data_IF_552361706221
#
_entry.id   IF_552361706221
#
_cell.length_a   1.000
_cell.length_b   1.000
_cell.length_c   1.000
_cell.angle_alpha   90.00
_cell.angle_beta   90.00
_cell.angle_gamma   90.00
#
_symmetry.space_group_name_H-M   'P 1'
#
loop_
_entity.id
_entity.type
_entity.pdbx_description
1 polymer ?
#
# COMPACT_ATOMS: atom_id res chain seq x y z
N UNK A 1 78.07 0.80 -24.11
CA UNK A 1 77.30 -0.59 -24.30
C UNK A 1 77.09 -0.76 -22.67
N UNK A 2 75.87 -1.70 -22.45
CA UNK A 2 75.39 -1.73 -20.88
C UNK A 2 74.16 -0.75 -20.08
N UNK A 3 72.99 -1.36 -20.38
CA UNK A 3 72.18 -0.69 -19.51
C UNK A 3 71.91 -1.47 -18.64
N UNK A 4 70.83 -1.09 -18.25
CA UNK A 4 69.67 -1.82 -16.92
C UNK A 4 69.63 -2.75 -15.84
N UNK A 5 69.08 -1.81 -14.75
CA UNK A 5 67.85 -2.47 -14.26
C UNK A 5 68.03 -2.03 -12.85
N UNK A 6 66.60 -1.79 -12.66
CA UNK A 6 65.65 -1.91 -11.29
C UNK A 6 66.47 -1.33 -9.86
N UNK A 7 65.61 -0.95 -9.09
CA UNK A 7 64.22 -1.13 -9.00
C UNK A 7 62.85 0.31 -8.15
N UNK A 8 62.36 0.24 -9.37
CA UNK A 8 60.75 1.31 -9.58
C UNK A 8 59.78 0.35 -8.09
N UNK A 9 60.60 0.13 -6.90
CA UNK A 9 60.01 -0.12 -5.57
C UNK A 9 60.14 1.27 -4.22
N UNK A 10 60.54 2.04 -4.37
CA UNK A 10 60.87 3.25 -3.27
C UNK A 10 60.03 4.45 -3.81
N UNK A 11 59.74 4.00 -4.57
CA UNK A 11 59.20 5.77 -4.85
C UNK A 11 57.07 5.32 -4.98
N UNK A 12 56.74 4.03 -4.70
CA UNK A 12 55.45 3.67 -4.91
C UNK A 12 54.77 3.41 -3.67
N UNK A 13 56.35 3.06 -2.47
CA UNK A 13 55.68 3.31 -1.59
C UNK A 13 55.81 4.50 -0.25
N UNK A 14 56.36 5.83 -0.89
CA UNK A 14 55.43 6.88 -0.57
C UNK A 14 54.10 7.54 -1.35
N UNK A 15 53.78 7.07 -2.19
CA UNK A 15 52.37 7.19 -2.50
C UNK A 15 51.31 6.65 -2.10
N UNK A 16 51.45 5.50 -1.68
CA UNK A 16 50.74 4.62 -1.06
C UNK A 16 50.55 4.71 0.22
N UNK A 17 51.46 5.35 0.97
CA UNK A 17 50.78 5.93 2.45
C UNK A 17 50.01 7.32 2.54
N UNK A 18 49.70 8.52 1.17
CA UNK A 18 49.33 9.71 1.45
C UNK A 18 47.38 9.51 1.14
N UNK A 19 46.97 8.39 1.34
CA UNK A 19 45.52 8.54 0.31
C UNK A 19 44.66 7.52 1.70
N UNK A 20 45.62 6.60 2.49
CA UNK A 20 45.28 5.77 3.31
C UNK A 20 45.04 6.93 4.92
N UNK A 21 44.85 8.34 4.65
CA UNK A 21 44.99 8.81 5.99
C UNK A 21 43.34 9.51 5.82
N UNK A 22 42.00 8.98 6.51
CA UNK A 22 40.63 9.74 6.63
C UNK A 22 39.72 9.46 5.99
N UNK A 23 39.48 8.09 5.83
CA UNK A 23 37.98 7.36 5.58
C UNK A 23 38.24 7.13 7.76
N UNK A 24 37.41 8.14 8.61
CA UNK A 24 37.52 7.58 9.86
C UNK A 24 36.79 5.82 9.72
N UNK A 25 37.61 5.13 10.19
CA UNK A 25 37.19 3.52 10.02
C UNK A 25 35.78 3.44 10.70
N UNK A 26 34.61 2.86 9.79
CA UNK A 26 33.24 2.80 10.25
C UNK A 26 33.01 1.83 11.34
N UNK A 27 34.00 1.10 11.60
CA UNK A 27 33.84 -0.19 12.95
C UNK A 27 34.38 0.50 13.95
N UNK A 28 34.83 1.18 14.38
CA UNK A 28 35.10 1.96 15.24
C UNK A 28 34.15 2.57 16.02
N UNK A 29 32.86 2.75 15.26
CA UNK A 29 31.56 3.90 16.55
C UNK A 29 30.76 2.98 16.59
N UNK A 30 29.95 3.36 17.93
CA UNK A 30 28.84 2.84 18.43
C UNK A 30 28.28 2.71 17.15
N UNK A 31 27.49 1.30 16.09
CA UNK A 31 27.16 0.64 15.32
C UNK A 31 25.45 0.87 15.70
N UNK A 32 25.05 1.13 16.77
CA UNK A 32 23.62 1.37 16.87
C UNK A 32 23.49 2.78 17.31
N UNK A 33 24.35 3.56 17.83
CA UNK A 33 24.08 5.02 17.93
C UNK A 33 23.95 5.31 16.08
N UNK A 34 24.93 5.22 15.35
CA UNK A 34 24.81 5.56 14.17
C UNK A 34 23.85 4.93 13.52
N UNK A 35 22.98 3.82 13.76
CA UNK A 35 21.70 3.53 13.15
C UNK A 35 20.74 4.13 13.61
N UNK A 36 20.71 4.68 14.99
CA UNK A 36 19.84 5.86 15.77
C UNK A 36 19.35 6.90 14.72
N UNK A 37 20.85 7.62 14.63
CA UNK A 37 21.19 8.25 13.87
C UNK A 37 20.40 9.05 12.56
N UNK A 38 20.64 7.54 11.30
CA UNK A 38 20.42 7.40 10.31
C UNK A 38 18.70 7.09 10.21
N UNK A 39 18.28 6.67 11.09
CA UNK A 39 17.06 6.66 11.06
C UNK A 39 16.13 7.86 11.55
N UNK A 40 16.88 8.84 12.71
CA UNK A 40 15.94 9.90 12.64
C UNK A 40 16.68 10.63 11.57
N UNK A 41 17.49 11.37 10.81
CA UNK A 41 18.00 11.87 10.12
C UNK A 41 16.74 11.14 8.67
N UNK A 42 16.90 10.24 8.48
CA UNK A 42 15.63 9.28 7.19
C UNK A 42 14.03 9.80 7.75
N UNK A 43 13.90 9.90 8.95
CA UNK A 43 12.42 10.79 8.88
C UNK A 43 12.32 11.90 8.72
N UNK A 44 13.74 13.08 9.65
CA UNK A 44 13.15 14.14 9.03
C UNK A 44 13.68 14.69 7.72
N UNK A 45 14.20 13.89 6.90
CA UNK A 45 14.18 14.05 5.32
C UNK A 45 12.51 13.83 4.56
N UNK A 46 12.04 11.98 4.82
CA UNK A 46 10.83 12.47 4.74
C UNK A 46 9.83 13.62 4.72
N UNK A 47 9.67 13.91 6.24
CA UNK A 47 8.60 14.97 6.65
C UNK A 47 9.09 16.53 5.66
N UNK A 48 10.25 16.56 5.37
CA UNK A 48 10.73 17.59 4.24
C UNK A 48 10.36 17.44 2.72
N UNK A 49 10.04 16.46 2.40
CA UNK A 49 9.44 15.85 1.41
C UNK A 49 7.62 15.71 1.25
N UNK A 50 7.06 15.75 2.44
CA UNK A 50 5.75 15.70 2.53
C UNK A 50 5.02 14.42 2.54
N UNK A 51 6.38 13.45 3.37
CA UNK A 51 5.95 12.19 3.21
C UNK A 51 5.45 11.39 4.00
N UNK A 52 4.60 10.93 4.73
CA UNK A 52 3.91 10.38 5.94
C UNK A 52 4.98 9.52 6.48
N UNK A 53 5.57 9.21 7.61
CA UNK A 53 6.11 7.87 7.90
C UNK A 53 5.39 6.97 8.04
N UNK A 54 4.22 7.24 8.65
CA UNK A 54 2.95 6.25 9.37
C UNK A 54 2.35 5.50 8.00
N UNK A 55 3.00 6.39 6.67
CA UNK A 55 2.10 5.29 5.77
C UNK A 55 3.15 4.29 5.07
N UNK A 56 4.72 4.47 5.30
CA UNK A 56 5.89 3.54 5.76
C UNK A 56 5.68 2.62 6.21
N UNK A 57 4.99 2.31 7.45
CA UNK A 57 5.16 2.02 8.52
C UNK A 57 4.30 0.43 8.31
N UNK A 58 2.98 0.53 7.53
CA UNK A 58 1.77 -0.28 6.92
C UNK A 58 2.61 -1.11 5.63
N UNK A 59 3.02 -2.24 5.52
CA UNK A 59 3.80 -3.24 4.61
C UNK A 59 4.57 -2.29 3.43
N UNK A 60 5.71 -1.61 3.91
CA UNK A 60 6.40 -0.80 3.22
C UNK A 60 7.66 -0.80 3.45
N UNK A 61 8.94 -0.08 2.24
CA UNK A 61 10.11 0.67 2.61
C UNK A 61 10.34 1.10 2.48
N UNK A 62 11.14 1.72 2.87
CA UNK A 62 12.32 2.93 2.28
C UNK A 62 13.73 2.88 1.83
N UNK A 63 14.06 4.02 1.00
CA UNK A 63 15.60 4.36 0.55
C UNK A 63 15.88 5.70 0.28
N UNK A 64 16.92 5.53 1.00
CA UNK A 64 18.14 7.26 0.96
C UNK A 64 19.47 6.82 -0.17
N UNK A 65 20.07 8.04 -0.15
CA UNK A 65 20.57 8.09 -0.78
C UNK A 65 21.70 8.73 0.59
N UNK A 66 22.79 7.48 0.61
CA UNK A 66 23.80 7.91 1.93
C UNK A 66 24.96 8.22 1.11
N UNK A 67 25.70 9.19 1.77
CA UNK A 67 26.82 10.28 1.62
C UNK A 67 27.89 9.03 2.17
N UNK A 68 28.40 8.13 2.82
CA UNK A 68 28.72 7.74 3.71
C UNK A 68 30.39 8.39 4.43
N UNK A 69 31.12 9.19 3.65
CA UNK A 69 32.11 9.65 4.22
C UNK A 69 31.63 10.49 4.25
N UNK A 70 30.74 11.41 4.34
CA UNK A 70 30.06 12.36 4.79
C UNK A 70 29.57 12.66 6.32
N UNK A 71 29.22 10.97 6.84
CA UNK A 71 28.38 10.79 7.80
C UNK A 71 28.88 11.10 8.92
N UNK A 72 28.65 12.94 9.41
CA UNK A 72 29.44 12.73 10.81
C UNK A 72 28.12 13.35 12.00
N UNK A 73 28.60 13.29 13.28
CA UNK A 73 27.25 13.65 14.52
C UNK A 73 26.55 14.84 14.09
N UNK A 74 27.10 15.79 13.32
CA UNK A 74 26.73 16.99 12.89
C UNK A 74 25.63 16.71 12.12
N UNK A 75 25.78 15.85 10.68
CA UNK A 75 24.57 15.23 9.98
C UNK A 75 23.69 14.40 10.63
N UNK A 76 24.09 13.77 11.30
CA UNK A 76 23.35 12.77 11.96
C UNK A 76 22.04 13.47 12.62
N UNK A 77 22.68 14.38 13.60
CA UNK A 77 21.70 15.43 15.05
C UNK A 77 20.83 16.07 13.81
N UNK A 78 21.20 16.48 12.39
CA UNK A 78 20.60 18.03 11.96
C UNK A 78 20.36 17.66 10.18
N UNK A 79 21.22 17.15 10.13
CA UNK A 79 21.21 16.90 8.12
C UNK A 79 19.99 16.03 7.45
N UNK A 80 19.69 16.02 6.24
CA UNK A 80 18.61 15.19 5.83
C UNK A 80 19.20 14.61 4.01
N UNK A 81 18.67 13.67 3.61
CA UNK A 81 19.00 12.91 2.60
C UNK A 81 18.17 13.66 1.42
N UNK A 82 19.31 13.81 0.15
CA UNK A 82 18.84 14.82 -1.07
C UNK A 82 18.12 14.05 -1.72
N UNK A 83 17.66 12.30 -2.03
CA UNK A 83 17.08 11.61 -2.26
C UNK A 83 16.62 10.42 -1.48
N UNK A 84 15.05 9.86 -2.02
CA UNK A 84 14.63 9.20 -0.71
C UNK A 84 13.62 7.98 -2.26
N UNK A 85 13.31 7.25 -2.09
CA UNK A 85 12.83 6.54 -2.30
C UNK A 85 11.78 5.54 -1.72
N UNK A 86 10.48 4.95 -2.04
CA UNK A 86 9.71 4.62 -0.84
C UNK A 86 8.18 3.37 -1.70
N UNK A 87 8.07 2.27 -1.09
CA UNK A 87 7.29 1.59 -1.89
C UNK A 87 6.01 2.10 -1.30
N UNK A 88 4.87 1.59 -1.25
CA UNK A 88 3.37 1.95 -0.91
C UNK A 88 2.66 0.71 -1.43
N UNK A 89 1.92 -0.17 -0.44
CA UNK A 89 1.20 -0.87 -0.24
C UNK A 89 1.56 -2.23 -1.71
N UNK A 90 2.75 -2.81 -0.89
CA UNK A 90 3.19 -3.77 -1.94
C UNK A 90 3.85 -4.72 -0.74
N UNK A 91 2.80 -5.95 -1.29
CA UNK A 91 2.45 -7.26 -0.35
C UNK A 91 3.60 -8.05 0.22
N UNK A 92 4.15 -7.76 -0.49
CA UNK A 92 5.83 -8.73 -1.03
C UNK A 92 7.12 -7.74 -0.20
N UNK A 93 7.79 -8.34 0.97
CA UNK A 93 9.41 -7.53 1.84
C UNK A 93 10.03 -7.11 0.18
N UNK A 94 10.46 -8.24 -0.73
CA UNK A 94 12.05 -7.97 -1.89
C UNK A 94 11.32 -6.66 -2.87
N UNK A 95 10.07 -7.10 -3.39
CA UNK A 95 9.25 -6.51 -4.23
C UNK A 95 9.55 -4.97 -3.85
N UNK A 96 8.94 -4.85 -2.73
CA UNK A 96 8.83 -3.48 -1.89
C UNK A 96 10.31 -2.85 -1.81
N UNK A 97 11.66 -3.70 -1.21
CA UNK A 97 12.62 -2.92 -1.01
C UNK A 97 13.37 -2.67 -2.82
N UNK A 98 12.71 -3.14 -3.95
CA UNK A 98 13.00 -3.07 -5.10
C UNK A 98 12.76 -1.79 -5.44
N UNK A 99 11.60 -1.80 -5.83
CA UNK A 99 10.73 -0.62 -5.53
C UNK A 99 11.12 0.48 -5.03
N UNK A 100 11.44 0.54 -3.59
CA UNK A 100 12.14 1.19 -2.94
C UNK A 100 13.92 2.17 -3.72
N UNK A 101 14.37 1.26 -3.88
CA UNK A 101 15.46 1.29 -4.29
C UNK A 101 15.46 1.95 -5.95
N UNK A 102 14.67 1.62 -6.52
CA UNK A 102 14.17 1.94 -8.05
C UNK A 102 13.96 3.39 -7.84
N UNK A 103 12.92 3.85 -7.03
CA UNK A 103 12.29 5.26 -6.46
C UNK A 103 13.86 5.93 -6.19
N UNK A 104 14.96 5.42 -5.14
CA UNK A 104 15.56 6.57 -4.80
C UNK A 104 16.99 6.76 -5.94
N UNK A 105 16.85 5.59 -6.69
CA UNK A 105 17.97 5.97 -7.85
C UNK A 105 17.32 6.45 -9.05
N UNK A 106 16.05 6.76 -8.83
CA UNK A 106 15.29 7.73 -10.04
C UNK A 106 15.48 9.43 -9.43
N UNK A 107 15.64 9.24 -8.62
CA UNK A 107 15.72 10.93 -7.75
C UNK A 107 17.28 11.19 -7.60
N UNK A 108 17.97 10.27 -7.28
CA UNK A 108 19.99 10.06 -7.69
C UNK A 108 19.90 11.21 -9.09
N UNK A 109 19.18 10.00 -10.17
CA UNK A 109 19.31 10.38 -11.40
C UNK A 109 18.62 11.52 -11.46
N UNK A 110 17.92 12.26 -11.69
CA UNK A 110 17.17 13.24 -11.11
C UNK A 110 17.56 14.74 -10.83
N UNK A 111 18.52 14.68 -10.15
CA UNK A 111 18.88 15.62 -8.84
C UNK A 111 20.84 15.46 -9.21
N UNK A 112 21.42 14.57 -9.87
CA UNK A 112 22.52 14.82 -10.71
C UNK A 112 23.55 14.47 -9.60
N UNK A 113 23.22 13.30 -8.52
CA UNK A 113 24.23 13.08 -7.87
C UNK A 113 24.43 11.01 -8.08
N UNK A 114 25.07 11.28 -9.58
CA UNK A 114 26.05 10.27 -9.38
C UNK A 114 27.44 10.05 -9.24
N UNK A 115 27.72 8.88 -8.50
CA UNK A 115 28.91 8.83 -7.87
C UNK A 115 29.16 9.47 -6.38
N UNK A 116 28.09 10.62 -6.21
CA UNK A 116 28.14 11.27 -4.96
C UNK A 116 27.31 10.31 -3.74
N UNK A 117 26.73 9.79 -3.77
CA UNK A 117 25.93 8.79 -2.69
C UNK A 117 25.59 7.57 -3.03
N UNK A 118 25.24 6.48 -2.39
CA UNK A 118 24.85 5.18 -2.81
C UNK A 118 23.23 5.00 -1.96
N UNK A 119 22.37 4.43 -2.85
CA UNK A 119 21.01 4.47 -2.26
C UNK A 119 20.63 3.17 -1.78
N UNK A 120 20.63 3.46 -0.45
CA UNK A 120 20.16 2.18 0.57
C UNK A 120 19.22 1.99 1.04
N UNK A 121 18.46 0.84 1.33
CA UNK A 121 17.51 0.58 2.44
C UNK A 121 17.51 1.37 3.85
N UNK A 122 16.64 2.15 3.92
CA UNK A 122 16.62 2.35 5.70
C UNK A 122 15.55 1.84 5.97
N UNK A 123 15.99 0.67 7.34
CA UNK A 123 15.30 -0.64 7.78
C UNK A 123 15.09 -0.05 9.01
N UNK A 124 13.81 0.34 9.35
CA UNK A 124 13.05 0.64 10.70
C UNK A 124 12.84 -0.87 11.44
N UNK A 125 13.86 -1.35 12.18
CA UNK A 125 14.12 -2.82 12.75
C UNK A 125 15.02 -3.34 12.57
N UNK A 126 16.28 -3.17 13.67
CA UNK A 126 17.52 -4.01 13.63
C UNK A 126 17.53 -5.82 13.98
N UNK A 127 17.82 -6.41 12.89
CA UNK A 127 18.98 -7.11 13.40
C UNK A 127 18.77 -8.23 11.73
N UNK A 128 18.80 -8.20 10.59
CA UNK A 128 19.55 -8.53 9.24
C UNK A 128 18.31 -9.68 8.68
N UNK A 129 17.58 -9.96 9.46
CA UNK A 129 16.11 -10.51 9.02
C UNK A 129 15.41 -10.75 10.11
N UNK A 130 14.41 -9.23 9.77
CA UNK A 130 13.41 -9.41 10.67
C UNK A 130 11.91 -9.63 10.14
N UNK A 131 11.68 -10.47 10.56
CA UNK A 131 10.22 -11.28 10.55
C UNK A 131 9.61 -10.40 11.46
N UNK A 132 9.56 -9.15 11.11
CA UNK A 132 8.31 -8.34 11.45
C UNK A 132 7.44 -9.23 12.34
N UNK A 133 6.90 -9.34 13.27
CA UNK A 133 5.48 -10.14 13.86
C UNK A 133 4.07 -9.30 13.06
N UNK A 134 4.29 -10.12 11.87
CA UNK A 134 3.08 -9.68 11.03
C UNK A 134 2.02 -9.11 12.24
N UNK A 135 2.03 -8.29 12.53
CA UNK A 135 0.99 -7.73 13.30
C UNK A 135 -0.45 -8.17 13.21
N UNK A 136 -0.88 -9.35 13.41
CA UNK A 136 -1.85 -9.84 12.62
C UNK A 136 -2.96 -9.36 13.02
N UNK A 137 -3.51 -8.57 11.81
CA UNK A 137 -4.34 -8.00 11.68
C UNK A 137 -6.00 -8.37 12.56
N UNK A 138 -5.88 -7.93 13.85
CA UNK A 138 -7.50 -8.75 14.55
C UNK A 138 -8.32 -7.80 13.65
N UNK A 139 -9.01 -7.79 13.12
CA UNK A 139 -9.92 -7.04 12.76
C UNK A 139 -11.27 -6.19 13.76
N UNK A 140 -11.19 -7.10 14.56
CA UNK A 140 -12.20 -6.93 16.15
C UNK A 140 -11.17 -5.77 16.68
N UNK A 141 -10.33 -6.62 17.25
CA UNK A 141 -9.47 -6.11 17.90
C UNK A 141 -9.16 -4.73 17.96
N UNK A 142 -8.61 -4.34 16.45
CA UNK A 142 -7.95 -3.12 15.79
C UNK A 142 -9.43 -2.26 15.96
N UNK A 143 -10.84 -2.44 15.04
CA UNK A 143 -11.54 -2.07 15.51
C UNK A 143 -11.89 -0.90 16.29
N UNK A 144 -12.04 -2.21 17.34
CA UNK A 144 -12.42 -1.80 18.67
C UNK A 144 -11.54 -0.64 19.37
N UNK A 145 -9.90 -0.62 19.14
CA UNK A 145 -8.97 0.18 19.35
C UNK A 145 -9.27 1.79 18.43
N UNK A 146 -9.78 1.43 17.52
CA UNK A 146 -10.07 2.50 16.21
C UNK A 146 -11.15 3.81 16.99
N UNK A 147 -12.20 2.79 17.36
CA UNK A 147 -13.61 2.86 17.93
C UNK A 147 -13.10 3.76 18.83
N UNK A 148 -12.26 3.58 19.95
CA UNK A 148 -11.94 4.09 21.24
C UNK A 148 -10.97 5.24 21.29
N UNK A 149 -10.11 5.50 20.41
CA UNK A 149 -9.58 6.66 19.78
C UNK A 149 -10.43 7.84 19.29
N UNK A 150 -11.05 7.21 18.35
CA UNK A 150 -12.32 8.00 17.77
C UNK A 150 -13.40 8.71 19.02
N UNK A 151 -13.33 7.95 20.21
CA UNK A 151 -14.32 8.64 21.14
C UNK A 151 -13.56 9.54 22.10
N UNK A 152 -12.27 9.08 21.96
CA UNK A 152 -11.25 10.42 22.89
C UNK A 152 -11.16 11.18 22.12
N UNK A 153 -11.30 11.40 21.49
CA UNK A 153 -11.30 12.28 19.75
C UNK A 153 -9.55 12.74 19.64
N UNK A 154 -9.09 11.32 19.56
CA UNK A 154 -8.03 10.84 19.09
C UNK A 154 -7.72 10.42 17.72
N UNK A 155 -8.67 11.41 16.59
CA UNK A 155 -8.83 11.40 15.15
C UNK A 155 -7.57 10.48 14.79
N UNK A 156 -6.92 11.39 14.91
CA UNK A 156 -5.33 10.76 13.70
C UNK A 156 -5.15 9.44 13.84
N UNK A 157 -5.22 9.01 15.30
CA UNK A 157 -5.10 7.38 15.50
C UNK A 157 -6.42 6.80 15.39
N UNK A 158 -7.49 7.49 14.92
CA UNK A 158 -8.86 6.54 14.72
C UNK A 158 -8.45 6.44 13.00
N UNK A 159 -8.62 7.68 12.35
CA UNK A 159 -8.31 7.46 10.83
C UNK A 159 -7.20 6.54 10.61
N UNK A 160 -6.32 6.36 10.72
CA UNK A 160 -5.33 5.74 10.51
C UNK A 160 -5.39 4.14 10.43
N UNK A 161 -6.48 3.38 11.52
CA UNK A 161 -7.23 2.34 11.78
C UNK A 161 -8.02 2.49 11.02
N UNK A 162 -9.01 3.16 10.67
CA UNK A 162 -10.13 2.87 10.08
C UNK A 162 -9.63 2.74 8.21
N UNK A 163 -8.34 3.65 8.00
CA UNK A 163 -8.19 3.66 6.66
C UNK A 163 -7.63 1.77 6.40
N UNK A 164 -6.95 1.25 7.29
CA UNK A 164 -6.08 0.19 7.51
C UNK A 164 -7.22 -1.01 7.29
N UNK A 165 -8.09 -0.89 8.15
CA UNK A 165 -9.04 -1.85 8.41
C UNK A 165 -10.32 -1.65 6.79
N UNK A 166 -10.22 -0.35 6.17
CA UNK A 166 -11.15 -0.18 5.06
C UNK A 166 -10.48 -0.79 3.84
N UNK A 167 -8.90 -0.80 3.96
CA UNK A 167 -8.43 -1.74 2.32
C UNK A 167 -8.77 -2.61 2.69
N UNK A 168 -8.92 -3.31 3.50
CA UNK A 168 -9.04 -5.17 4.07
C UNK A 168 -11.08 -5.33 3.63
N UNK A 169 -11.69 -4.02 3.31
CA UNK A 169 -12.93 -4.82 3.29
C UNK A 169 -13.64 -4.67 4.93
N UNK A 170 -13.67 -3.81 5.36
CA UNK A 170 -14.01 -3.87 6.93
C UNK A 170 -15.15 -2.74 6.89
N UNK A 171 -16.58 -3.39 6.50
CA UNK A 171 -17.35 -2.60 6.20
C UNK A 171 -17.84 -1.61 7.42
N UNK A 172 -17.95 -1.35 8.60
CA UNK A 172 -17.74 -0.83 9.93
C UNK A 172 -16.67 0.34 9.54
N UNK A 173 -15.47 -0.20 9.34
CA UNK A 173 -14.42 0.70 8.93
C UNK A 173 -14.53 1.82 8.34
N UNK A 174 -15.23 1.15 6.84
CA UNK A 174 -15.50 2.06 5.64
C UNK A 174 -16.36 2.92 6.09
N UNK A 175 -17.48 2.79 6.74
CA UNK A 175 -18.36 3.67 7.57
C UNK A 175 -17.56 4.71 8.19
N UNK A 176 -16.93 4.45 9.40
CA UNK A 176 -16.57 5.30 10.05
C UNK A 176 -15.44 6.22 9.20
N UNK A 177 -14.90 5.96 8.38
CA UNK A 177 -13.70 6.33 7.54
C UNK A 177 -14.41 7.55 6.49
N UNK A 178 -16.27 7.19 6.15
CA UNK A 178 -17.05 7.80 5.37
C UNK A 178 -17.43 8.88 6.52
N UNK A 179 -17.69 8.96 7.70
CA UNK A 179 -18.43 9.59 8.78
C UNK A 179 -16.87 10.66 9.02
N UNK A 180 -15.44 10.44 9.07
CA UNK A 180 -14.22 11.25 9.57
C UNK A 180 -14.06 12.25 7.75
N UNK A 181 -14.63 11.81 7.09
CA UNK A 181 -13.99 12.83 5.60
C UNK A 181 -15.53 13.52 5.43
N UNK A 182 -16.51 13.13 5.68
CA UNK A 182 -17.56 13.89 5.59
C UNK A 182 -18.33 15.04 6.84
N UNK A 183 -17.13 14.71 8.19
CA UNK A 183 -17.57 15.70 9.33
C UNK A 183 -15.74 16.59 9.04
N UNK A 184 -14.76 16.43 8.26
CA UNK A 184 -13.31 16.69 8.74
C UNK A 184 -12.81 16.26 10.07
N UNK A 185 -12.62 14.84 10.39
CA UNK A 185 -12.26 14.68 11.67
C UNK A 185 -10.87 14.02 11.59
N UNK A 186 -9.80 14.56 11.77
CA UNK A 186 -8.00 13.89 11.88
C UNK A 186 -7.90 14.06 10.52
N UNK A 187 -8.93 14.60 9.13
CA UNK A 187 -8.73 14.48 7.95
C UNK A 187 -9.19 16.09 7.85
N UNK A 188 -8.84 16.77 6.50
CA UNK A 188 -9.91 17.85 6.00
C UNK A 188 -11.21 17.29 5.56
N UNK A 189 -12.19 18.09 5.39
CA UNK A 189 -13.62 17.62 5.04
C UNK A 189 -13.40 17.14 3.57
N UNK A 190 -14.06 16.00 2.87
CA UNK A 190 -14.18 15.84 1.18
C UNK A 190 -15.42 15.25 1.69
N UNK A 191 -16.49 15.28 0.57
CA UNK A 191 -18.32 14.54 0.36
C UNK A 191 -17.63 13.91 -0.78
N UNK A 192 -17.06 14.42 -1.46
CA UNK A 192 -16.64 12.62 -2.70
C UNK A 192 -15.97 11.83 -1.97
N UNK A 193 -15.02 11.86 -1.09
CA UNK A 193 -14.73 10.61 -0.40
C UNK A 193 -15.42 9.96 0.39
N UNK A 194 -16.31 10.83 1.42
CA UNK A 194 -17.01 10.38 2.20
C UNK A 194 -17.83 9.46 1.65
N UNK A 195 -18.76 10.19 0.09
CA UNK A 195 -20.17 9.47 -0.25
C UNK A 195 -19.02 7.73 -1.25
N UNK A 196 -17.85 7.89 -1.54
CA UNK A 196 -17.14 6.23 -2.02
C UNK A 196 -16.82 5.80 -1.11
N UNK A 197 -16.43 6.10 0.37
CA UNK A 197 -16.40 5.00 1.22
C UNK A 197 -18.05 4.73 2.35
N UNK A 198 -18.96 5.63 1.90
CA UNK A 198 -20.11 4.97 2.60
C UNK A 198 -20.48 4.15 1.57
N UNK A 199 -20.39 4.24 -0.45
CA UNK A 199 -21.34 3.56 -1.21
C UNK A 199 -20.71 1.81 -0.70
N UNK A 200 -18.80 2.09 -0.74
CA UNK A 200 -18.29 0.48 -0.70
C UNK A 200 -18.35 0.06 0.79
N UNK A 201 -18.86 0.74 1.97
CA UNK A 201 -19.07 0.15 3.14
C UNK A 201 -21.02 -0.89 2.97
N UNK A 202 -21.36 0.12 2.45
CA UNK A 202 -22.79 0.08 2.12
C UNK A 202 -23.20 -1.39 1.36
N UNK A 203 -22.03 -1.54 0.39
CA UNK A 203 -22.15 -3.31 -0.68
C UNK A 203 -21.47 -4.05 -0.02
N UNK A 204 -20.26 -3.74 1.14
CA UNK A 204 -19.53 -4.98 1.93
C UNK A 204 -20.65 -5.34 2.87
N UNK A 205 -21.85 -4.56 3.28
CA UNK A 205 -22.89 -4.82 4.27
C UNK A 205 -23.48 -3.97 5.41
N UNK A 206 -22.93 -2.77 5.54
CA UNK A 206 -23.27 -1.89 6.56
C UNK A 206 -24.26 -0.86 5.82
N UNK A 207 -25.51 -0.95 6.30
CA UNK A 207 -27.01 -0.59 5.67
C UNK A 207 -26.98 1.00 6.76
N UNK A 208 -26.40 1.26 7.09
CA UNK A 208 -25.90 2.33 8.27
C UNK A 208 -25.59 3.92 7.42
N UNK A 209 -24.57 3.26 6.65
CA UNK A 209 -23.66 3.76 5.54
C UNK A 209 -24.96 4.60 4.56
N UNK A 210 -26.26 4.22 4.44
CA UNK A 210 -27.16 5.27 3.72
C UNK A 210 -27.35 6.53 4.00
N UNK A 211 -27.07 7.23 4.99
CA UNK A 211 -27.25 8.19 5.50
C UNK A 211 -26.37 8.79 4.88
N UNK A 212 -25.20 9.01 5.12
CA UNK A 212 -23.74 8.81 4.69
C UNK A 212 -23.63 9.46 3.51
N UNK A 213 -23.96 8.27 2.35
CA UNK A 213 -24.46 8.25 1.38
C UNK A 213 -25.59 9.05 0.85
N UNK A 214 -26.36 9.50 1.54
CA UNK A 214 -27.36 10.96 1.27
C UNK A 214 -27.39 12.11 1.63
N UNK A 215 -26.59 12.35 2.15
CA UNK A 215 -26.11 13.62 2.73
C UNK A 215 -24.61 14.20 2.12
N UNK A 216 -23.65 13.27 1.95
CA UNK A 216 -23.02 13.52 0.60
C UNK A 216 -23.07 13.82 -0.67
N UNK A 217 -24.29 13.16 -1.03
CA UNK A 217 -24.52 13.23 -2.83
C UNK A 217 -25.17 14.45 -3.03
N UNK A 218 -25.49 15.20 -1.80
CA UNK A 218 -25.96 16.28 -2.05
C UNK A 218 -25.03 17.31 -2.14
N UNK A 219 -23.71 17.17 -1.94
CA UNK A 219 -22.69 17.65 -2.00
C UNK A 219 -22.06 17.59 -2.77
N UNK A 220 -21.92 17.06 -3.92
CA UNK A 220 -21.30 16.79 -5.03
C UNK A 220 -22.14 16.59 -6.12
N UNK A 221 -21.54 17.17 -7.37
CA UNK A 221 -22.26 16.76 -8.67
C UNK A 221 -22.92 15.42 -9.28
N UNK A 222 -23.54 15.34 -10.22
CA UNK A 222 -24.44 14.13 -10.73
C UNK A 222 -23.37 13.89 -11.35
N UNK A 223 -22.01 14.07 -12.50
CA UNK A 223 -21.05 13.48 -13.29
C UNK A 223 -19.94 13.27 -11.74
N UNK A 224 -19.70 14.07 -10.81
CA UNK A 224 -18.58 13.39 -9.86
C UNK A 224 -19.01 12.34 -9.54
N UNK A 225 -20.46 12.35 -8.66
CA UNK A 225 -20.77 10.64 -8.18
C UNK A 225 -20.70 9.66 -9.21
N UNK A 226 -21.19 9.82 -10.45
CA UNK A 226 -20.63 8.62 -11.56
C UNK A 226 -19.28 8.00 -11.39
N UNK A 227 -18.45 9.20 -11.52
CA UNK A 227 -17.29 8.87 -11.33
C UNK A 227 -16.80 8.03 -10.46
N UNK A 228 -17.10 8.44 -9.52
CA UNK A 228 -16.76 7.86 -7.93
C UNK A 228 -17.78 6.25 -8.08
N UNK A 229 -18.81 6.42 -8.43
CA UNK A 229 -19.33 5.05 -8.79
C UNK A 229 -18.67 4.12 -9.68
N UNK A 230 -17.69 4.23 -10.69
CA UNK A 230 -17.02 4.15 -11.46
C UNK A 230 -15.79 3.59 -11.01
N UNK A 231 -15.51 4.39 -10.38
CA UNK A 231 -13.86 4.59 -9.82
C UNK A 231 -14.31 2.85 -8.53
N UNK A 232 -14.90 2.93 -7.79
CA UNK A 232 -15.52 2.13 -7.02
C UNK A 232 -15.59 0.47 -7.58
N UNK A 233 -16.64 0.86 -9.13
CA UNK A 233 -16.79 -0.51 -9.73
C UNK A 233 -15.62 -1.27 -10.14
N UNK A 234 -14.48 -0.16 -10.77
CA UNK A 234 -13.25 -0.75 -11.71
C UNK A 234 -12.34 -1.47 -10.28
N UNK A 235 -12.00 -0.52 -9.43
CA UNK A 235 -11.47 -0.86 -8.04
C UNK A 235 -11.53 -2.50 -7.66
N UNK A 236 -13.31 -2.62 -7.22
CA UNK A 236 -13.61 -3.97 -6.76
C UNK A 236 -13.62 -4.97 -7.87
N UNK A 237 -13.43 -4.56 -9.71
CA UNK A 237 -12.79 -5.72 -10.33
C UNK A 237 -11.29 -5.62 -10.05
N UNK A 238 -10.66 -4.93 -10.12
CA UNK A 238 -9.05 -5.05 -9.61
C UNK A 238 -8.67 -5.59 -8.70
N UNK A 239 -9.74 -5.63 -7.65
CA UNK A 239 -9.25 -6.81 -6.34
C UNK A 239 -9.93 -8.04 -6.62
N UNK A 240 -10.98 -8.24 -7.53
CA UNK A 240 -11.51 -9.32 -7.56
C UNK A 240 -10.25 -10.11 -8.62
N UNK A 241 -9.96 -9.76 -9.71
CA UNK A 241 -9.14 -10.31 -10.91
C UNK A 241 -8.24 -10.65 -10.18
N UNK A 242 -7.74 -9.87 -9.20
CA UNK A 242 -6.61 -10.33 -8.66
C UNK A 242 -6.70 -11.85 -7.13
N UNK A 243 -7.90 -11.83 -7.08
CA UNK A 243 -7.76 -13.10 -6.42
C UNK A 243 -8.45 -13.03 -4.73
N UNK A 244 -8.67 -11.43 -4.46
CA UNK A 244 -9.37 -11.05 -3.85
C UNK A 244 -10.93 -11.24 -2.90
N UNK A 245 -10.87 -12.62 -2.44
CA UNK A 245 -12.78 -13.22 -2.25
C UNK A 245 -13.35 -12.00 -1.88
N UNK A 246 -12.58 -10.70 -1.12
CA UNK A 246 -13.75 -9.39 -0.60
C UNK A 246 -14.53 -8.78 -1.54
N UNK A 247 -13.63 -8.59 -2.77
CA UNK A 247 -14.19 -8.20 -3.75
C UNK A 247 -15.23 -9.03 -4.85
N UNK A 248 -15.57 -9.96 -4.42
CA UNK A 248 -16.92 -10.87 -5.23
C UNK A 248 -18.26 -10.35 -5.30
N UNK A 249 -18.29 -10.40 -3.50
CA UNK A 249 -20.11 -10.26 -3.24
C UNK A 249 -20.24 -8.28 -3.47
N UNK A 250 -19.18 -7.41 -3.31
CA UNK A 250 -19.50 -6.05 -3.04
C UNK A 250 -19.24 -6.02 -4.84
N UNK A 251 -18.93 -6.47 -5.17
CA UNK A 251 -19.26 -6.38 -7.17
C UNK A 251 -20.57 -6.58 -7.88
N UNK A 252 -20.47 -7.93 -7.03
CA UNK A 252 -21.71 -8.61 -8.01
C UNK A 252 -23.13 -7.42 -6.83
N UNK A 253 -23.27 -6.81 -5.83
CA UNK A 253 -24.04 -5.87 -5.54
C UNK A 253 -23.84 -4.66 -6.33
N UNK A 254 -23.00 -4.01 -6.11
CA UNK A 254 -22.79 -2.58 -7.34
C UNK A 254 -23.37 -2.88 -8.72
N UNK A 255 -23.12 -4.16 -9.88
CA UNK A 255 -24.02 -4.38 -10.46
C UNK A 255 -25.89 -4.52 -10.36
N UNK A 256 -25.96 -4.78 -9.46
CA UNK A 256 -27.50 -4.64 -9.03
C UNK A 256 -27.95 -3.17 -8.66
N UNK A 257 -27.03 -2.48 -7.84
CA UNK A 257 -27.90 -1.63 -7.11
C UNK A 257 -27.24 -0.38 -7.25
N UNK A 258 -26.10 0.19 -8.25
CA UNK A 258 -25.60 1.44 -8.39
C UNK A 258 -25.97 1.43 -9.82
N UNK A 259 -26.07 1.38 -10.74
CA UNK A 259 -26.50 1.42 -12.07
C UNK A 259 -28.36 1.70 -11.97
N UNK A 260 -28.74 2.57 -13.01
CA UNK A 260 -29.97 3.04 -13.56
C UNK A 260 -30.77 1.62 -13.60
N UNK A 261 -30.46 0.75 -14.14
CA UNK A 261 -30.53 -0.57 -14.37
C UNK A 261 -29.95 -1.80 -13.96
N UNK A 262 -30.56 -2.42 -13.38
CA UNK A 262 -29.45 -3.94 -12.70
C UNK A 262 -29.21 -4.66 -13.78
N UNK A 263 -27.64 -4.67 -13.61
CA UNK A 263 -27.00 -5.78 -14.56
C UNK A 263 -26.91 -6.68 -14.04
N UNK A 264 -28.08 -7.54 -14.33
CA UNK A 264 -28.48 -8.80 -13.98
C UNK A 264 -27.30 -10.01 -14.29
N UNK A 265 -26.91 -9.98 -15.48
CA UNK A 265 -25.92 -10.72 -16.29
C UNK A 265 -24.45 -10.71 -15.70
N UNK A 266 -23.94 -9.54 -15.67
CA UNK A 266 -22.92 -9.52 -14.53
C UNK A 266 -22.99 -9.57 -12.98
N UNK A 267 -24.21 -9.38 -12.34
CA UNK A 267 -24.09 -10.18 -11.30
C UNK A 267 -24.07 -11.38 -10.94
N UNK A 268 -24.57 -12.11 -11.70
CA UNK A 268 -25.17 -13.43 -11.71
C UNK A 268 -23.42 -14.23 -12.30
N UNK A 269 -23.08 -13.55 -12.93
CA UNK A 269 -21.11 -13.70 -13.07
C UNK A 269 -20.75 -13.99 -12.28
N UNK A 270 -20.64 -12.64 -11.24
CA UNK A 270 -19.95 -12.82 -10.17
C UNK A 270 -20.13 -13.70 -8.46
N UNK A 271 -21.45 -13.50 -8.90
CA UNK A 271 -22.15 -14.99 -7.64
C UNK A 271 -21.88 -16.14 -7.97
N UNK A 272 -21.69 -16.08 -9.30
CA UNK A 272 -21.20 -17.89 -9.25
C UNK A 272 -19.55 -18.06 -8.97
N UNK A 273 -18.80 -17.41 -9.63
CA UNK A 273 -17.43 -17.04 -8.80
C UNK A 273 -17.68 -16.81 -7.91
N UNK A 274 -18.13 -16.17 -6.24
CA UNK A 274 -18.50 -16.08 -5.17
C UNK A 274 -18.82 -17.44 -4.69
N UNK A 275 -19.65 -18.12 -5.41
CA UNK A 275 -20.74 -19.37 -5.18
C UNK A 275 -18.91 -20.40 -5.03
N UNK A 276 -18.27 -20.70 -6.36
CA UNK A 276 -17.36 -21.53 -5.97
C UNK A 276 -15.81 -21.32 -5.27
N UNK A 277 -16.08 -20.03 -4.64
CA UNK A 277 -15.47 -19.79 -3.49
C UNK A 277 -16.01 -19.99 -1.97
N UNK A 278 -17.52 -20.61 -2.06
CA UNK A 278 -18.20 -20.76 -0.71
C UNK A 278 -18.28 -19.69 -0.20
N UNK A 279 -18.53 -18.55 -0.59
CA UNK A 279 -18.97 -17.25 0.17
C UNK A 279 -20.51 -17.73 0.68
N UNK A 280 -20.64 -16.98 1.75
CA UNK A 280 -21.97 -16.87 2.77
C UNK A 280 -23.04 -16.65 1.66
N UNK A 281 -24.45 -17.15 1.34
CA UNK A 281 -25.37 -16.38 0.81
C UNK A 281 -25.33 -15.67 -0.87
N UNK A 282 -23.94 -16.45 -1.48
CA UNK A 282 -23.30 -16.15 -2.58
C UNK A 282 -24.22 -17.40 -3.72
N UNK A 283 -24.65 -18.47 -3.51
CA UNK A 283 -25.38 -19.45 -4.33
C UNK A 283 -27.30 -18.81 -3.98
N UNK A 284 -27.33 -18.56 -3.12
CA UNK A 284 -29.37 -18.33 -2.77
C UNK A 284 -29.31 -17.12 -3.81
N UNK A 285 -28.20 -15.95 -3.81
CA UNK A 285 -28.40 -14.95 -4.51
C UNK A 285 -28.45 -15.06 -5.86
N UNK A 286 -27.46 -15.45 -6.33
CA UNK A 286 -27.40 -16.69 -7.41
C UNK A 286 -28.45 -16.42 -8.57
N UNK A 287 -28.88 -18.09 -7.30
CA UNK A 287 -30.15 -18.46 -8.22
C UNK A 287 -31.39 -17.38 -7.88
N UNK A 288 -31.62 -16.91 -7.10
CA UNK A 288 -32.80 -15.53 -7.28
C UNK A 288 -32.33 -14.76 -8.62
N UNK A 289 -31.05 -14.46 -8.55
CA UNK A 289 -30.79 -13.25 -9.81
C UNK A 289 -31.44 -14.08 -11.17
N UNK A 290 -30.95 -15.61 -11.29
CA UNK A 290 -31.40 -16.32 -12.59
C UNK A 290 -32.14 -15.96 -13.39
N UNK A 291 -33.08 -15.55 -12.40
CA UNK A 291 -35.06 -15.90 -12.82
C UNK A 291 -34.74 -14.41 -13.72
N UNK A 292 -34.59 -13.29 -13.31
CA UNK A 292 -34.47 -12.09 -14.45
C UNK A 292 -33.77 -12.69 -15.76
N UNK A 293 -32.60 -13.31 -16.04
CA UNK A 293 -31.69 -14.06 -17.07
C UNK A 293 -32.73 -14.71 -17.97
N UNK A 294 -32.79 -13.95 -19.71
CA UNK A 294 -32.98 -14.94 -20.69
C UNK A 294 -32.25 -16.43 -20.18
N UNK A 295 -32.95 -16.83 -20.75
CA UNK A 295 -32.71 -18.86 -20.84
C UNK A 295 -31.59 -18.83 -21.99
N UNK A 296 -31.47 -18.19 -23.00
CA UNK A 296 -30.43 -18.33 -24.12
C UNK A 296 -29.07 -17.93 -24.04
N UNK A 297 -29.37 -16.57 -22.84
CA UNK A 297 -28.25 -15.86 -22.58
C UNK A 297 -27.28 -16.63 -20.69
N UNK A 298 -28.25 -17.37 -20.25
CA UNK A 298 -27.69 -18.05 -18.64
C UNK A 298 -26.34 -18.61 -19.54
N UNK A 299 -26.71 -19.60 -20.29
CA UNK A 299 -25.51 -20.65 -20.76
C UNK A 299 -23.89 -20.01 -20.75
N UNK A 300 -24.21 -18.95 -21.82
CA UNK A 300 -22.89 -17.93 -22.01
C UNK A 300 -22.23 -17.05 -21.14
N UNK A 301 -23.36 -16.62 -19.99
CA UNK A 301 -22.65 -16.06 -18.67
C UNK A 301 -21.98 -17.44 -17.57
N UNK A 302 -22.93 -18.37 -17.87
CA UNK A 302 -22.03 -19.75 -16.88
C UNK A 302 -20.71 -19.76 -17.28
N UNK A 303 -20.41 -19.89 -18.80
CA UNK A 303 -18.99 -20.24 -19.49
C UNK A 303 -17.99 -18.82 -19.11
N UNK A 304 -18.62 -17.76 -19.71
CA UNK A 304 -18.02 -16.43 -18.92
C UNK A 304 -17.64 -16.45 -17.45
N UNK A 305 -17.78 -16.95 -16.91
CA UNK A 305 -18.19 -17.27 -15.53
C UNK A 305 -16.94 -18.12 -14.90
N UNK A 306 -16.78 -19.01 -15.63
CA UNK A 306 -16.26 -20.08 -15.69
C UNK A 306 -14.63 -19.77 -15.82
N UNK A 307 -14.44 -19.32 -17.04
CA UNK A 307 -13.32 -18.70 -17.89
C UNK A 307 -12.64 -17.57 -16.73
N UNK A 308 -13.54 -16.71 -16.05
CA UNK A 308 -12.90 -15.87 -15.46
C UNK A 308 -12.31 -16.54 -13.92
N UNK A 309 -13.34 -17.85 -13.13
CA UNK A 309 -12.66 -18.09 -12.20
C UNK A 309 -11.65 -18.87 -12.39
N UNK A 310 -11.35 -19.44 -13.56
CA UNK A 310 -10.14 -20.14 -13.77
C UNK A 310 -8.83 -19.00 -13.58
N UNK A 311 -8.92 -17.98 -14.72
CA UNK A 311 -8.31 -16.58 -14.40
C UNK A 311 -7.90 -16.67 -13.32
N UNK A 312 -8.47 -15.86 -12.26
CA UNK A 312 -8.54 -15.33 -10.73
C UNK A 312 -7.76 -16.79 -9.99
N UNK A 313 -8.29 -18.23 -10.26
CA UNK A 313 -7.67 -19.10 -9.58
C UNK A 313 -6.40 -19.11 -9.85
N UNK A 314 -5.74 -18.81 -11.24
CA UNK A 314 -4.60 -19.14 -11.91
C UNK A 314 -3.76 -17.89 -11.32
N UNK A 315 -4.64 -16.42 -11.22
CA UNK A 315 -3.79 -15.51 -9.96
C UNK A 315 -3.38 -15.71 -8.54
N UNK A 316 -4.35 -16.53 -8.12
CA UNK A 316 -3.79 -16.74 -6.81
C UNK A 316 -3.15 -17.77 -6.90
N UNK A 317 -3.19 -19.11 -7.09
CA UNK A 317 -1.67 -19.84 -7.75
C UNK A 317 -0.52 -19.46 -7.48
N UNK A 318 -0.39 -18.21 -9.35
CA UNK A 318 0.86 -17.70 -8.92
C UNK A 318 1.38 -17.05 -8.06
N UNK A 319 0.32 -16.33 -7.24
CA UNK A 319 0.66 -15.54 -6.09
C UNK A 319 0.94 -15.97 -4.66
N UNK A 320 1.05 -17.27 -4.77
CA UNK A 320 1.26 -18.33 -3.91
C UNK A 320 2.62 -18.96 -3.96
N UNK A 321 2.68 -19.14 -5.03
CA UNK A 321 4.36 -19.74 -5.83
C UNK A 321 5.27 -18.06 -5.39
N UNK A 322 4.84 -17.07 -5.66
CA UNK A 322 5.51 -16.32 -5.62
C UNK A 322 5.81 -15.55 -3.84
N UNK A 323 4.91 -15.42 -3.20
CA UNK A 323 5.01 -15.39 -1.70
C UNK A 323 5.34 -16.64 -1.03
N UNK A 324 5.86 -17.87 -1.41
CA UNK A 324 6.71 -19.03 -0.82
C UNK A 324 5.86 -19.09 0.31
N UNK A 325 6.04 -20.90 0.50
CA UNK A 325 5.22 -21.52 1.23
C UNK A 325 5.46 -21.33 2.61
#
# INVERSE_FOLDING_TARGET
MKGLFLPLTLIIFFLINILYSQIPNIENRDKKKIKEGILNTYLRSMNKWDISFQDLLENKSGAACIEWPLMTKSFLSNGIFDALGYSQNIPNKKASEIASISGCNKMKDYYQLEGKCECEVIVVNSDNRVILPIKEINIEKDFTQGVDSFKKQDYVSALKTFQKLSDLGHAQSQFNLSLMNMKGLGITQNFSRAYFWALSSKLYGEKTSVLIIRQSQYKISKEEKSELENELKDYLEEISNKGSIHGFLPLAKWYLTVPKKPDYDNSYKWLSIATAFNLQNAKEARDKISTYIKGDNLTNIQEEAKESYDMIKKSIQSKTELDGE
#
